data_IF_628895157301
#
_entry.id   IF_628895157301
#
_cell.length_a   1.000
_cell.length_b   1.000
_cell.length_c   1.000
_cell.angle_alpha   90.00
_cell.angle_beta   90.00
_cell.angle_gamma   90.00
#
_symmetry.space_group_name_H-M   'P 1'
#
loop_
_entity.id
_entity.type
_entity.pdbx_description
1 polymer ?
#
# COMPACT_ATOMS: atom_id res chain seq x y z
N UNK A 1 25.81 27.36 -25.09
CA UNK A 1 24.63 27.91 -25.28
C UNK A 1 23.73 27.16 -24.87
N UNK A 2 23.11 27.05 -24.10
CA UNK A 2 22.00 26.10 -23.44
C UNK A 2 20.71 25.97 -24.31
N UNK A 3 20.35 24.79 -24.55
CA UNK A 3 19.22 24.49 -25.16
C UNK A 3 18.21 25.21 -24.53
N UNK A 4 17.34 25.85 -25.14
CA UNK A 4 15.85 26.44 -24.77
C UNK A 4 15.21 25.40 -24.90
N UNK A 5 14.70 24.35 -23.56
CA UNK A 5 13.66 23.65 -24.03
C UNK A 5 12.78 24.18 -23.25
N UNK A 6 11.46 23.85 -24.52
CA UNK A 6 10.60 25.23 -25.04
C UNK A 6 9.35 24.06 -23.53
N UNK A 7 8.77 24.89 -22.92
CA UNK A 7 7.85 23.85 -22.22
C UNK A 7 6.49 24.34 -22.88
N UNK A 8 5.70 23.11 -22.94
CA UNK A 8 4.22 22.73 -23.50
C UNK A 8 3.61 23.87 -22.70
N UNK A 9 3.58 23.90 -22.08
CA UNK A 9 2.64 24.61 -20.62
C UNK A 9 2.69 25.67 -20.08
N UNK A 10 2.14 26.39 -19.94
CA UNK A 10 2.33 28.24 -19.16
C UNK A 10 1.81 27.71 -17.80
N UNK A 11 2.48 28.79 -16.83
CA UNK A 11 1.81 28.91 -15.22
C UNK A 11 0.05 29.53 -15.27
N UNK A 12 -0.67 28.64 -14.89
CA UNK A 12 -2.28 28.90 -14.41
C UNK A 12 -2.71 27.46 -15.98
N UNK A 13 -2.43 27.38 -16.50
CA UNK A 13 -2.61 26.36 -17.79
C UNK A 13 -3.64 25.48 -16.73
N UNK A 14 -4.72 25.00 -17.10
CA UNK A 14 -5.62 23.66 -16.52
C UNK A 14 -5.34 22.60 -17.69
N UNK A 15 -4.51 21.35 -16.94
CA UNK A 15 -4.16 20.11 -17.82
C UNK A 15 -4.80 18.66 -16.83
N UNK A 16 -4.58 17.79 -17.36
CA UNK A 16 -4.81 16.32 -16.61
C UNK A 16 -3.62 16.09 -16.60
N UNK A 17 -3.09 15.90 -15.23
CA UNK A 17 -1.36 14.61 -14.50
C UNK A 17 -2.06 13.60 -13.93
N UNK A 18 -1.08 12.19 -14.25
CA UNK A 18 -1.10 11.21 -13.68
C UNK A 18 -0.52 11.72 -12.39
N UNK A 19 -1.64 10.64 -11.38
CA UNK A 19 -0.72 10.26 -10.21
C UNK A 19 -1.37 8.94 -10.01
N UNK A 20 0.09 7.90 -9.58
CA UNK A 20 -0.19 6.82 -9.91
C UNK A 20 -1.08 6.15 -11.17
N UNK A 21 -2.30 5.90 -11.01
CA UNK A 21 -3.00 5.10 -11.91
C UNK A 21 -3.54 5.97 -13.06
N UNK A 22 -3.81 7.46 -12.40
CA UNK A 22 -5.02 7.64 -12.04
C UNK A 22 -4.67 8.60 -12.85
N UNK A 23 -5.60 9.49 -13.63
CA UNK A 23 -5.56 10.84 -14.22
C UNK A 23 -6.22 12.23 -13.28
N UNK A 24 -6.16 12.91 -12.94
CA UNK A 24 -6.37 14.22 -12.08
C UNK A 24 -6.38 15.46 -13.04
N UNK A 25 -7.76 16.39 -12.87
CA UNK A 25 -7.49 17.56 -13.24
C UNK A 25 -6.38 18.45 -12.51
N UNK A 26 -5.53 19.25 -12.74
CA UNK A 26 -4.64 20.17 -12.11
C UNK A 26 -4.25 21.30 -13.08
N UNK A 27 -3.97 22.24 -12.01
CA UNK A 27 -3.41 23.90 -12.31
C UNK A 27 -1.81 23.56 -12.30
N UNK A 28 -1.21 24.31 -13.63
CA UNK A 28 0.25 24.74 -13.43
C UNK A 28 0.41 26.01 -12.60
N UNK A 29 1.40 25.85 -11.74
CA UNK A 29 1.45 26.66 -10.30
C UNK A 29 3.26 27.58 -10.76
N UNK A 30 4.20 26.18 -11.18
CA UNK A 30 4.96 27.10 -11.86
C UNK A 30 5.75 26.22 -12.67
N UNK A 31 6.74 26.81 -13.44
CA UNK A 31 7.91 25.60 -14.22
C UNK A 31 9.48 26.31 -14.42
N UNK A 32 9.90 24.58 -14.22
CA UNK A 32 11.38 24.87 -14.48
C UNK A 32 12.01 23.86 -15.24
N UNK A 33 13.41 24.06 -15.67
CA UNK A 33 13.94 23.16 -16.50
C UNK A 33 14.96 21.91 -16.00
N UNK A 34 15.03 22.09 -14.47
CA UNK A 34 15.81 20.95 -13.50
C UNK A 34 15.03 21.05 -12.30
N UNK A 35 14.53 19.65 -11.78
CA UNK A 35 13.93 19.35 -10.69
C UNK A 35 14.09 20.18 -9.38
N UNK A 36 14.09 20.94 -8.91
CA UNK A 36 14.43 21.54 -7.41
C UNK A 36 15.18 20.70 -6.28
N UNK A 37 14.52 19.63 -6.40
CA UNK A 37 15.39 18.36 -5.27
C UNK A 37 16.50 17.39 -5.59
N UNK A 38 15.94 17.11 -7.19
CA UNK A 38 16.90 15.61 -7.34
C UNK A 38 17.51 16.22 -8.34
N UNK A 39 17.72 17.76 -9.15
CA UNK A 39 18.53 17.66 -10.37
C UNK A 39 18.38 17.12 -11.71
N UNK A 40 17.64 16.33 -11.29
CA UNK A 40 16.80 15.84 -12.87
C UNK A 40 16.72 17.27 -14.13
N UNK A 41 17.34 17.20 -15.05
CA UNK A 41 17.42 18.05 -15.99
C UNK A 41 16.32 17.16 -17.05
N UNK A 42 15.59 18.40 -17.42
CA UNK A 42 14.29 18.30 -18.59
C UNK A 42 13.54 19.27 -17.79
N UNK A 43 12.12 19.53 -18.44
CA UNK A 43 10.80 20.33 -18.34
C UNK A 43 10.13 19.59 -17.42
N UNK A 44 10.04 20.26 -15.87
CA UNK A 44 8.97 20.38 -15.23
C UNK A 44 8.45 21.19 -14.05
N UNK A 45 7.01 21.16 -14.30
CA UNK A 45 6.16 21.35 -13.83
C UNK A 45 5.41 21.56 -12.60
N UNK A 46 5.19 22.36 -11.74
CA UNK A 46 4.73 22.38 -10.33
C UNK A 46 3.28 22.05 -10.72
N UNK A 47 2.64 21.70 -9.98
CA UNK A 47 1.29 21.60 -10.19
C UNK A 47 0.77 21.38 -8.92
N UNK A 48 -1.01 21.98 -9.15
CA UNK A 48 -1.84 21.49 -8.09
C UNK A 48 -2.83 20.63 -8.22
N UNK A 49 -3.47 19.89 -7.91
CA UNK A 49 -4.23 18.96 -8.06
C UNK A 49 -6.09 19.64 -7.70
N UNK A 50 -6.89 19.87 -8.53
CA UNK A 50 -8.28 19.97 -8.38
C UNK A 50 -8.94 19.29 -6.87
N UNK A 51 -9.25 19.89 -6.17
CA UNK A 51 -10.08 19.37 -4.79
C UNK A 51 -8.61 18.76 -3.85
N UNK A 52 -7.60 19.22 -4.05
CA UNK A 52 -6.45 18.70 -2.83
C UNK A 52 -6.13 19.25 -2.47
N UNK A 53 -5.34 19.03 -0.98
CA UNK A 53 -4.91 20.46 0.04
C UNK A 53 -3.30 20.70 -1.10
N UNK A 54 -2.85 21.88 -0.81
CA UNK A 54 -1.62 22.37 -0.87
C UNK A 54 -0.58 21.79 -0.98
N UNK A 55 -0.51 20.97 0.43
CA UNK A 55 0.61 19.67 0.63
C UNK A 55 0.74 19.00 -0.25
N UNK A 56 0.26 18.73 -0.95
CA UNK A 56 0.24 17.82 -2.16
C UNK A 56 0.70 18.25 -3.92
N UNK A 57 1.15 19.74 -4.01
CA UNK A 57 1.25 20.01 -4.42
C UNK A 57 3.02 19.65 -4.85
N UNK A 58 3.45 19.56 -6.10
CA UNK A 58 4.06 18.10 -6.94
C UNK A 58 5.04 18.73 -8.22
N UNK A 59 5.97 18.55 -8.00
CA UNK A 59 6.72 18.86 -9.40
C UNK A 59 6.89 17.42 -10.43
N UNK A 60 6.37 17.82 -11.49
CA UNK A 60 6.18 16.49 -12.17
C UNK A 60 6.94 16.76 -13.78
N UNK A 61 7.60 15.93 -14.07
CA UNK A 61 7.83 16.01 -15.29
C UNK A 61 6.52 15.99 -16.67
N UNK A 62 7.27 16.61 -17.58
CA UNK A 62 6.11 16.69 -19.21
C UNK A 62 5.75 15.69 -18.96
N UNK A 63 6.12 14.34 -18.77
CA UNK A 63 5.38 13.02 -19.73
C UNK A 63 4.16 12.70 -18.40
N UNK A 64 3.95 13.42 -17.34
CA UNK A 64 3.42 13.06 -16.43
C UNK A 64 1.67 13.92 -16.84
N UNK A 65 2.16 15.10 -17.91
CA UNK A 65 1.64 16.55 -17.74
C UNK A 65 0.18 15.93 -19.25
N UNK A 66 -0.84 15.79 -19.34
CA UNK A 66 -1.76 15.86 -20.87
C UNK A 66 -2.17 16.73 -21.03
N UNK A 67 -2.90 17.47 -22.14
CA UNK A 67 -3.40 18.28 -21.98
C UNK A 67 -4.96 17.65 -22.45
N UNK A 68 -5.80 19.07 -21.93
CA UNK A 68 -7.36 18.51 -21.87
C UNK A 68 -7.97 19.02 -23.10
N UNK A 69 -7.81 17.57 -23.73
CA UNK A 69 -8.99 17.21 -24.86
C UNK A 69 -9.98 15.89 -25.02
N UNK A 70 -10.50 15.93 -25.72
CA UNK A 70 -11.81 14.78 -25.39
C UNK A 70 -10.65 13.33 -25.27
N UNK A 71 -9.93 12.91 -26.15
CA UNK A 71 -9.28 12.12 -26.08
C UNK A 71 -8.57 11.22 -24.29
N UNK A 72 -7.98 13.02 -23.86
CA UNK A 72 -7.67 12.02 -22.66
C UNK A 72 -8.52 12.69 -21.53
N UNK A 73 -9.46 12.82 -21.40
CA UNK A 73 -10.89 12.89 -21.01
C UNK A 73 -11.62 11.18 -21.22
N UNK A 74 -11.69 10.92 -22.47
CA UNK A 74 -12.31 9.66 -22.70
C UNK A 74 -11.23 8.39 -21.72
N UNK A 75 -10.05 8.99 -22.26
CA UNK A 75 -9.21 7.72 -21.33
C UNK A 75 -9.11 8.01 -19.92
N UNK A 76 -9.53 9.33 -19.24
CA UNK A 76 -9.70 9.40 -17.68
C UNK A 76 -10.86 8.73 -17.09
N UNK A 77 -12.00 8.72 -17.96
CA UNK A 77 -13.56 8.16 -17.52
C UNK A 77 -12.92 6.68 -18.19
N UNK A 78 -12.32 5.85 -19.04
CA UNK A 78 -12.68 4.74 -18.49
C UNK A 78 -11.41 3.75 -17.88
N UNK A 79 -10.79 4.95 -17.71
CA UNK A 79 -9.40 4.23 -16.42
C UNK A 79 -10.36 4.13 -14.84
N UNK A 80 -10.93 5.54 -14.43
CA UNK A 80 -12.42 5.33 -14.03
C UNK A 80 -12.91 4.28 -13.44
N UNK A 81 -13.56 4.12 -14.47
CA UNK A 81 -14.70 2.77 -15.18
C UNK A 81 -14.14 1.53 -14.61
N UNK A 82 -12.27 1.16 -15.68
CA UNK A 82 -12.28 -0.26 -15.33
C UNK A 82 -11.75 -0.08 -13.72
N UNK A 83 -11.33 0.96 -12.96
CA UNK A 83 -11.21 0.72 -11.69
C UNK A 83 -12.26 0.19 -10.60
N UNK A 84 -13.23 0.97 -11.20
CA UNK A 84 -14.60 0.34 -10.32
C UNK A 84 -15.53 -0.46 -10.68
N UNK A 85 -15.13 -1.04 -11.98
CA UNK A 85 -15.82 -2.65 -12.51
C UNK A 85 -14.81 -3.74 -11.43
N UNK A 86 -13.71 -3.79 -11.20
CA UNK A 86 -13.05 -4.52 -10.93
C UNK A 86 -12.77 -4.57 -9.29
N UNK A 87 -13.85 -3.44 -8.41
CA UNK A 87 -14.03 -3.78 -6.99
C UNK A 87 -15.54 -4.06 -6.64
N UNK A 88 -16.46 -4.53 -7.76
CA UNK A 88 -18.04 -5.53 -7.50
C UNK A 88 -17.47 -6.73 -7.28
N UNK A 89 -17.63 -7.48 -5.95
CA UNK A 89 -17.65 -8.94 -6.10
C UNK A 89 -18.70 -9.50 -7.56
N UNK A 90 -18.18 -10.63 -7.86
CA UNK A 90 -18.89 -11.07 -9.14
C UNK A 90 -20.23 -12.25 -8.24
N UNK A 91 -21.19 -11.36 -7.34
CA UNK A 91 -22.23 -12.38 -6.91
C UNK A 91 -23.12 -13.15 -8.50
N UNK A 92 -23.10 -14.56 -9.04
CA UNK A 92 -23.35 -15.29 -9.54
C UNK A 92 -24.96 -15.47 -8.82
N UNK A 93 -25.73 -14.77 -9.60
CA UNK A 93 -26.88 -15.08 -9.19
C UNK A 93 -28.17 -16.22 -10.75
N UNK A 94 -28.23 -17.29 -9.98
CA UNK A 94 -28.99 -18.16 -10.94
C UNK A 94 -30.13 -18.17 -11.18
N UNK A 95 -30.96 -18.00 -11.95
CA UNK A 95 -32.37 -17.47 -12.92
C UNK A 95 -33.16 -18.53 -12.24
N UNK A 96 -34.21 -18.15 -11.09
CA UNK A 96 -35.76 -19.21 -11.62
C UNK A 96 -36.65 -18.05 -11.06
N UNK A 97 -37.71 -17.90 -12.12
CA UNK A 97 -38.82 -17.44 -12.30
C UNK A 97 -40.14 -17.39 -11.51
N UNK A 98 -40.74 -16.39 -11.27
CA UNK A 98 -42.42 -16.39 -10.87
C UNK A 98 -42.44 -14.95 -10.22
N UNK A 99 -43.57 -14.48 -11.45
CA UNK A 99 -44.92 -13.78 -11.24
C UNK A 99 -45.00 -12.73 -10.59
N UNK A 100 -45.45 -11.52 -10.98
CA UNK A 100 -46.20 -10.55 -10.17
C UNK A 100 -46.70 -10.04 -8.63
N UNK A 101 -46.24 -8.82 -8.38
CA UNK A 101 -47.94 -8.12 -8.14
C UNK A 101 -47.26 -6.55 -8.17
N UNK A 102 -48.10 -5.30 -8.27
CA UNK A 102 -47.95 -4.07 -8.02
C UNK A 102 -47.66 -3.92 -6.58
N UNK A 103 -47.06 -2.28 -6.49
CA UNK A 103 -47.33 -1.97 -4.90
C UNK A 103 -46.51 -0.57 -4.73
N UNK A 104 -46.90 0.52 -5.19
CA UNK A 104 -46.75 1.69 -4.28
C UNK A 104 -45.85 2.50 -3.87
N UNK A 105 -45.49 3.33 -4.59
CA UNK A 105 -44.47 4.94 -4.22
C UNK A 105 -44.63 4.89 -2.56
N UNK A 106 -43.95 4.53 -1.66
CA UNK A 106 -43.46 5.50 -0.22
C UNK A 106 -41.68 6.42 -0.14
N UNK A 107 -41.86 7.41 -0.55
CA UNK A 107 -40.78 8.06 0.18
C UNK A 107 -40.74 8.56 1.28
N UNK A 108 -39.48 8.19 1.37
CA UNK A 108 -38.91 8.11 2.89
C UNK A 108 -37.75 8.78 2.80
N UNK A 109 -37.84 10.15 3.90
CA UNK A 109 -36.78 10.70 4.27
C UNK A 109 -35.67 10.37 3.98
N UNK A 110 -34.16 11.37 3.00
CA UNK A 110 -33.00 12.06 3.42
C UNK A 110 -33.32 12.30 4.66
N UNK A 111 -33.25 11.73 5.58
CA UNK A 111 -32.84 12.33 7.12
C UNK A 111 -30.46 11.66 6.96
N UNK A 112 -30.22 12.31 5.90
CA UNK A 112 -28.43 12.73 6.14
C UNK A 112 -28.25 12.95 7.41
N UNK A 113 -28.20 11.64 8.27
CA UNK A 113 -27.76 11.59 9.52
C UNK A 113 -26.26 12.20 9.56
N UNK A 114 -25.92 13.42 9.91
CA UNK A 114 -24.82 13.58 10.03
C UNK A 114 -23.98 13.04 10.98
N UNK A 115 -23.82 11.91 10.81
CA UNK A 115 -22.97 10.85 11.38
C UNK A 115 -21.48 11.21 10.88
N UNK A 116 -20.89 12.20 11.63
CA UNK A 116 -19.76 11.96 11.97
C UNK A 116 -18.97 11.18 11.29
N UNK A 117 -18.00 12.59 10.24
CA UNK A 117 -16.84 12.67 9.78
C UNK A 117 -15.79 12.18 10.69
N UNK A 118 -15.84 11.09 11.42
CA UNK A 118 -14.71 10.92 12.41
C UNK A 118 -13.24 10.95 10.94
N UNK A 119 -12.73 12.11 11.34
CA UNK A 119 -11.17 11.55 10.38
C UNK A 119 -10.41 10.80 10.75
N UNK A 120 -10.85 9.47 10.43
CA UNK A 120 -9.78 8.08 10.58
C UNK A 120 -8.56 8.59 10.83
N UNK A 121 -7.31 8.29 11.53
CA UNK A 121 -6.62 8.81 11.70
C UNK A 121 -5.75 7.90 10.39
N UNK A 122 -5.04 8.27 9.62
CA UNK A 122 -4.61 7.98 8.62
C UNK A 122 -3.37 7.33 9.03
N UNK A 123 -3.34 6.03 9.32
CA UNK A 123 -2.25 5.37 10.16
C UNK A 123 -0.60 5.14 8.56
N UNK A 124 -0.19 6.15 9.00
CA UNK A 124 1.40 6.41 8.24
C UNK A 124 2.40 5.30 8.65
N UNK A 125 2.76 4.20 8.60
CA UNK A 125 4.01 3.65 8.89
C UNK A 125 5.34 3.62 8.09
N UNK A 126 6.45 4.35 8.55
CA UNK A 126 7.26 5.03 7.95
C UNK A 126 8.02 3.72 7.82
N UNK A 127 8.30 3.08 6.28
CA UNK A 127 9.47 1.68 6.22
C UNK A 127 10.42 2.72 5.44
N UNK A 128 11.73 2.04 6.35
CA UNK A 128 13.24 2.12 5.94
C UNK A 128 13.42 2.01 4.32
N UNK A 129 14.44 2.77 3.34
CA UNK A 129 14.84 3.16 2.23
C UNK A 129 14.84 1.34 1.96
N UNK A 130 16.02 0.85 2.65
CA UNK A 130 16.82 -0.63 2.62
C UNK A 130 15.72 -1.96 2.20
N UNK A 131 14.98 -1.20 3.39
CA UNK A 131 13.26 -2.22 3.53
C UNK A 131 12.27 -2.27 1.87
N UNK A 132 12.65 -1.00 1.70
CA UNK A 132 11.79 -0.36 0.44
C UNK A 132 12.77 -1.10 -1.05
N UNK A 133 13.60 -0.99 -1.05
CA UNK A 133 14.30 -1.58 -2.02
C UNK A 133 14.36 -2.74 -2.09
N UNK A 134 14.67 -3.47 -0.73
CA UNK A 134 13.95 -5.28 -0.60
C UNK A 134 12.89 -5.77 -1.41
N UNK A 135 11.70 -4.48 -1.18
CA UNK A 135 10.34 -5.06 -1.32
C UNK A 135 10.16 -4.46 -2.74
N UNK A 136 11.45 -4.10 -3.60
CA UNK A 136 10.96 -3.89 -4.78
C UNK A 136 11.73 -4.69 -5.68
N UNK A 137 13.19 -5.37 -4.91
CA UNK A 137 13.99 -6.91 -5.39
C UNK A 137 13.02 -7.92 -5.27
N UNK A 138 11.93 -7.62 -4.49
CA UNK A 138 11.63 -9.18 -4.52
C UNK A 138 10.37 -9.51 -5.18
N UNK A 139 9.91 -8.28 -5.36
CA UNK A 139 9.13 -7.97 -6.68
C UNK A 139 9.50 -8.69 -7.66
N UNK A 140 10.23 -8.04 -8.41
CA UNK A 140 11.08 -8.20 -9.52
C UNK A 140 11.37 -9.64 -9.59
N UNK A 141 12.06 -10.05 -8.28
CA UNK A 141 12.46 -11.37 -8.55
C UNK A 141 11.19 -12.47 -8.81
N UNK A 142 10.01 -12.21 -8.59
CA UNK A 142 8.83 -13.05 -8.29
C UNK A 142 8.10 -13.03 -9.48
N UNK A 143 7.93 -11.88 -10.15
CA UNK A 143 7.16 -11.49 -11.13
C UNK A 143 7.72 -11.71 -12.38
N UNK A 144 9.52 -10.97 -12.32
CA UNK A 144 9.80 -11.20 -13.78
C UNK A 144 11.15 -12.19 -13.77
N UNK A 145 11.25 -12.58 -13.03
CA UNK A 145 12.43 -14.21 -12.74
C UNK A 145 11.82 -15.39 -12.74
N UNK A 146 10.51 -15.08 -11.94
CA UNK A 146 9.95 -16.16 -11.73
C UNK A 146 10.62 -16.96 -10.50
N UNK A 147 11.54 -16.29 -9.27
CA UNK A 147 12.00 -16.73 -8.53
C UNK A 147 11.11 -16.88 -7.50
N UNK A 148 11.03 -18.42 -6.61
CA UNK A 148 10.11 -18.79 -5.90
C UNK A 148 10.93 -18.98 -4.54
N UNK A 149 10.64 -18.04 -3.18
CA UNK A 149 11.09 -18.51 -2.14
C UNK A 149 10.99 -19.83 -1.49
N UNK A 150 12.42 -20.43 -1.41
CA UNK A 150 12.32 -22.06 -0.82
C UNK A 150 11.50 -22.06 0.67
N UNK A 151 10.84 -22.87 0.69
CA UNK A 151 9.64 -23.16 1.56
C UNK A 151 10.10 -24.25 2.17
N UNK A 152 10.20 -24.38 3.72
CA UNK A 152 9.82 -23.72 5.17
C UNK A 152 11.22 -22.75 5.21
N UNK A 153 10.94 -21.73 5.43
CA UNK A 153 11.77 -20.94 5.40
C UNK A 153 12.97 -20.62 6.96
N UNK A 154 13.96 -20.25 6.98
CA UNK A 154 14.43 -19.63 8.25
C UNK A 154 15.66 -18.98 8.25
N UNK A 155 15.50 -17.82 9.23
CA UNK A 155 14.45 -17.90 10.18
C UNK A 155 12.99 -17.51 9.85
N UNK A 156 11.75 -18.51 9.84
CA UNK A 156 10.62 -18.19 10.14
C UNK A 156 10.03 -16.78 10.61
N UNK A 157 9.20 -16.27 10.76
CA UNK A 157 8.47 -15.22 11.08
C UNK A 157 8.33 -15.52 12.38
N UNK A 158 7.73 -16.47 13.17
CA UNK A 158 7.67 -17.04 14.37
C UNK A 158 9.11 -17.06 15.15
N UNK A 159 10.40 -17.48 14.52
CA UNK A 159 11.85 -17.24 14.81
C UNK A 159 11.89 -15.60 15.06
N UNK A 160 11.98 -14.68 13.93
CA UNK A 160 12.13 -13.65 14.29
C UNK A 160 11.31 -12.85 14.94
N UNK A 161 9.92 -12.76 15.43
CA UNK A 161 9.41 -12.24 16.08
C UNK A 161 9.85 -12.84 17.69
N UNK A 162 10.14 -14.09 18.15
CA UNK A 162 10.74 -14.22 19.14
C UNK A 162 11.99 -13.70 19.32
N UNK A 163 13.11 -13.68 18.31
CA UNK A 163 14.21 -12.89 18.47
C UNK A 163 14.31 -11.42 18.88
N UNK A 164 13.11 -10.70 18.16
CA UNK A 164 12.44 -9.72 18.63
C UNK A 164 12.32 -9.30 19.44
N UNK A 165 11.28 -9.96 20.62
CA UNK A 165 11.07 -10.24 21.86
C UNK A 165 12.63 -10.35 22.76
N UNK A 166 13.29 -11.09 22.43
CA UNK A 166 14.34 -11.24 23.56
C UNK A 166 15.57 -10.19 23.30
N UNK A 167 15.56 -9.62 22.13
CA UNK A 167 16.33 -8.35 21.92
C UNK A 167 15.67 -7.16 22.94
N UNK A 168 14.15 -6.94 22.60
CA UNK A 168 13.60 -5.78 23.33
C UNK A 168 13.60 -5.97 24.53
N UNK A 169 13.45 -7.16 25.17
CA UNK A 169 13.31 -7.34 26.99
C UNK A 169 15.02 -7.21 27.33
N UNK A 170 16.52 -7.40 26.58
CA UNK A 170 17.56 -7.22 26.94
C UNK A 170 17.46 -5.50 26.43
N UNK A 171 16.96 -4.50 26.13
CA UNK A 171 17.17 -3.51 26.39
C UNK A 171 16.02 -2.39 27.19
N UNK A 172 15.09 -2.87 27.10
CA UNK A 172 14.07 -2.49 27.95
C UNK A 172 12.72 -3.17 29.00
N UNK A 173 12.58 -3.67 30.32
CA UNK A 173 12.15 -3.80 30.73
C UNK A 173 10.72 -3.63 31.46
N UNK A 174 10.29 -2.20 31.43
CA UNK A 174 8.66 -2.07 31.41
C UNK A 174 7.93 -1.87 30.46
N UNK A 175 8.31 -2.46 29.30
CA UNK A 175 7.33 -1.86 28.39
C UNK A 175 7.37 -3.70 27.78
N UNK A 176 6.88 -4.63 27.99
CA UNK A 176 7.09 -5.87 27.82
C UNK A 176 5.74 -6.30 27.48
N UNK A 177 4.95 -5.94 28.01
CA UNK A 177 3.15 -6.54 28.17
C UNK A 177 2.49 -6.06 26.30
N UNK A 178 2.47 -4.54 25.93
CA UNK A 178 2.41 -4.02 24.69
C UNK A 178 3.13 -4.72 23.78
N UNK A 179 4.53 -4.85 23.60
CA UNK A 179 5.28 -5.91 22.96
C UNK A 179 4.61 -6.92 22.68
N UNK A 180 4.39 -7.39 23.34
CA UNK A 180 3.69 -8.71 23.08
C UNK A 180 2.45 -8.88 22.52
N UNK A 181 1.77 -8.04 23.17
CA UNK A 181 0.29 -8.17 22.40
C UNK A 181 0.57 -7.68 21.29
N UNK A 182 1.15 -6.38 20.69
CA UNK A 182 1.57 -6.30 19.39
C UNK A 182 2.37 -7.03 18.08
N UNK A 183 3.73 -7.82 19.19
CA UNK A 183 4.20 -9.09 18.45
C UNK A 183 3.00 -10.23 17.96
N UNK A 184 2.04 -10.22 18.78
CA UNK A 184 0.71 -11.41 18.87
C UNK A 184 -0.21 -10.89 17.67
N UNK A 185 -0.12 -9.81 17.61
CA UNK A 185 -1.00 -9.12 17.10
C UNK A 185 -0.81 -9.36 15.26
N UNK A 186 0.73 -8.73 15.02
CA UNK A 186 1.28 -9.24 14.00
C UNK A 186 1.47 -10.46 13.32
N UNK A 187 1.65 -11.19 14.09
CA UNK A 187 1.52 -13.21 13.67
C UNK A 187 0.13 -13.38 13.17
N UNK A 188 -1.21 -12.88 14.14
CA UNK A 188 -2.34 -13.23 13.73
C UNK A 188 -2.83 -12.61 12.30
N UNK A 189 -2.08 -10.87 12.12
CA UNK A 189 -2.54 -10.23 10.81
C UNK A 189 -1.68 -11.15 9.96
N UNK A 190 -0.81 -11.41 10.25
CA UNK A 190 -0.05 -11.94 9.01
C UNK A 190 -0.61 -13.66 8.81
N UNK A 191 -1.23 -14.79 9.29
CA UNK A 191 -1.80 -15.62 9.49
C UNK A 191 -3.07 -15.34 8.29
N UNK A 192 -3.89 -14.80 8.97
CA UNK A 192 -4.99 -14.32 8.06
C UNK A 192 -4.62 -13.54 6.85
N UNK A 193 -3.75 -12.97 6.53
CA UNK A 193 -3.71 -11.80 5.60
C UNK A 193 -2.97 -12.82 4.37
N UNK A 194 -1.81 -13.43 4.94
CA UNK A 194 -1.13 -14.13 3.64
C UNK A 194 -1.42 -15.30 2.87
N UNK A 195 -2.46 -16.24 2.42
CA UNK A 195 -3.33 -16.45 1.43
C UNK A 195 -4.45 -15.43 0.57
N UNK A 196 -4.70 -14.33 1.44
CA UNK A 196 -5.79 -13.35 0.96
C UNK A 196 -4.61 -12.67 -0.11
N UNK A 197 -3.44 -11.77 0.45
CA UNK A 197 -3.11 -10.27 0.57
C UNK A 197 -1.67 -10.57 0.19
N UNK A 198 -1.13 -11.18 0.67
CA UNK A 198 1.01 -10.92 1.01
C UNK A 198 1.36 -11.61 -0.32
N UNK A 199 0.80 -12.84 -1.28
CA UNK A 199 1.30 -14.03 -1.64
C UNK A 199 0.89 -13.19 -3.47
N UNK A 200 1.79 -12.93 -4.12
CA UNK A 200 1.69 -12.31 -5.61
C UNK A 200 0.74 -13.36 -6.40
N UNK A 201 0.71 -13.62 -7.67
CA UNK A 201 0.01 -14.77 -8.72
C UNK A 201 0.87 -16.12 -8.67
N UNK A 202 2.23 -15.87 -8.97
CA UNK A 202 3.17 -17.00 -9.03
C UNK A 202 3.34 -17.63 -7.82
N UNK A 203 2.67 -17.24 -6.66
CA UNK A 203 3.30 -18.01 -5.56
C UNK A 203 2.23 -18.84 -5.13
N UNK A 204 0.69 -18.38 -5.68
CA UNK A 204 -0.38 -19.42 -5.38
C UNK A 204 -0.20 -20.68 -5.55
N UNK A 205 0.33 -21.04 -6.74
CA UNK A 205 0.38 -22.84 -6.35
C UNK A 205 1.67 -23.61 -6.07
N UNK A 206 2.49 -22.48 -5.54
CA UNK A 206 3.64 -23.16 -4.47
C UNK A 206 2.51 -22.94 -2.83
N UNK A 207 1.74 -22.10 -2.60
CA UNK A 207 0.88 -21.70 -1.32
C UNK A 207 0.45 -22.96 -0.90
N UNK A 208 -0.74 -23.46 -2.25
CA UNK A 208 -1.77 -24.84 -1.99
C UNK A 208 -0.87 -26.00 -1.70
N UNK A 209 0.24 -26.22 -2.11
CA UNK A 209 0.99 -27.33 -2.00
C UNK A 209 2.04 -27.10 -0.89
N UNK A 210 1.94 -26.17 0.01
CA UNK A 210 2.89 -26.14 1.18
C UNK A 210 1.58 -26.10 2.35
N UNK A 211 0.31 -25.87 1.94
CA UNK A 211 -0.78 -26.10 2.65
C UNK A 211 -1.16 -27.37 2.68
N UNK A 212 -1.25 -27.89 1.53
CA UNK A 212 -1.50 -29.69 1.25
C UNK A 212 -0.47 -30.59 1.95
N UNK A 213 1.17 -29.86 2.06
CA UNK A 213 1.84 -30.72 3.17
C UNK A 213 2.22 -30.04 4.88
N UNK A 214 2.01 -29.10 4.99
CA UNK A 214 1.57 -28.77 6.65
C UNK A 214 0.15 -27.68 7.17
N UNK A 215 -0.60 -29.11 7.17
CA UNK A 215 -1.82 -28.32 7.23
C UNK A 215 -2.36 -27.60 8.79
N UNK A 216 -0.93 -28.54 10.00
CA UNK A 216 -1.50 -28.45 11.18
C UNK A 216 -0.46 -27.22 11.54
N UNK A 217 0.69 -26.75 10.57
CA UNK A 217 1.14 -25.42 10.87
C UNK A 217 0.82 -24.05 10.56
N UNK A 218 1.06 -23.43 11.42
CA UNK A 218 0.67 -21.73 10.89
C UNK A 218 1.23 -21.37 9.57
N UNK A 219 0.81 -20.32 9.00
CA UNK A 219 1.97 -19.45 8.24
C UNK A 219 3.09 -18.83 8.85
N UNK A 220 2.69 -18.34 9.91
CA UNK A 220 4.22 -17.17 10.61
C UNK A 220 5.21 -18.53 10.86
N UNK A 221 4.94 -19.81 11.02
CA UNK A 221 5.97 -20.90 11.35
C UNK A 221 6.41 -21.07 9.81
N UNK A 222 6.18 -20.71 9.06
CA UNK A 222 6.83 -21.55 7.37
C UNK A 222 7.34 -20.94 6.53
N UNK A 223 6.36 -19.31 6.53
CA UNK A 223 6.76 -18.35 6.08
C UNK A 223 8.38 -16.91 6.59
N UNK A 224 9.17 -16.70 5.58
CA UNK A 224 9.78 -15.66 6.08
C UNK A 224 9.74 -13.90 6.45
N UNK A 225 10.74 -13.39 6.36
CA UNK A 225 11.22 -12.03 6.05
C UNK A 225 10.44 -11.51 5.68
N UNK A 226 10.50 -12.00 4.12
CA UNK A 226 10.09 -11.40 2.89
C UNK A 226 8.64 -11.01 2.87
N UNK A 227 8.09 -12.17 3.29
CA UNK A 227 6.27 -12.31 3.38
C UNK A 227 6.01 -11.08 4.55
N UNK A 228 6.39 -11.14 5.70
CA UNK A 228 6.39 -10.45 6.54
C UNK A 228 6.47 -8.91 6.38
N UNK A 229 7.93 -8.35 5.50
CA UNK A 229 8.24 -7.25 5.17
C UNK A 229 6.03 -6.77 4.25
N UNK A 230 5.93 -7.60 3.55
CA UNK A 230 4.96 -7.16 2.69
C UNK A 230 3.47 -7.15 3.71
N UNK A 231 3.37 -7.37 4.83
CA UNK A 231 2.62 -7.06 5.48
C UNK A 231 2.13 -5.95 6.24
N UNK A 232 3.53 -5.30 6.28
CA UNK A 232 3.95 -3.71 6.81
C UNK A 232 3.12 -2.81 5.56
N UNK A 233 3.69 -3.15 4.55
CA UNK A 233 3.11 -2.57 3.25
C UNK A 233 1.78 -2.50 3.26
N UNK A 234 0.61 -3.61 3.71
CA UNK A 234 -0.90 -3.10 4.00
C UNK A 234 -1.13 -2.78 5.05
N UNK A 235 -0.53 -2.94 6.05
CA UNK A 235 -1.08 -2.94 7.43
C UNK A 235 -1.82 -1.33 7.63
N UNK A 236 -1.11 -0.41 7.23
CA UNK A 236 -2.49 0.86 7.16
C UNK A 236 -3.03 0.81 6.36
N UNK A 237 -3.69 -0.20 5.77
CA UNK A 237 -4.84 -0.35 5.17
C UNK A 237 -5.79 -1.22 6.05
N UNK A 238 -5.22 -1.79 6.79
CA UNK A 238 -6.26 -3.12 7.45
C UNK A 238 -6.38 -2.39 8.51
N UNK A 239 -5.47 -1.37 9.29
CA UNK A 239 -5.99 -0.36 10.35
C UNK A 239 -7.00 0.53 10.05
N UNK A 240 -6.99 1.09 8.70
CA UNK A 240 -8.00 1.76 8.44
C UNK A 240 -9.75 1.87 9.19
N UNK A 241 -9.48 0.71 9.12
CA UNK A 241 -11.13 -0.24 9.30
C UNK A 241 -11.02 -0.13 10.45
N UNK A 242 -10.55 -0.04 11.60
CA UNK A 242 -10.69 -0.62 12.31
C UNK A 242 -10.36 0.92 13.46
N UNK A 243 -11.36 1.29 14.80
CA UNK A 243 -11.37 2.56 15.67
C UNK A 243 -10.52 2.54 16.59
N UNK A 244 -9.16 2.95 16.30
CA UNK A 244 -8.62 2.97 17.54
C UNK A 244 -8.06 4.08 17.87
N UNK A 245 -7.59 4.47 19.10
CA UNK A 245 -7.87 5.89 19.89
C UNK A 245 -6.06 6.26 19.44
N UNK A 246 -6.29 7.38 19.43
CA UNK A 246 -5.16 8.14 19.06
C UNK A 246 -3.57 7.84 19.79
N UNK A 247 -4.05 7.57 20.94
CA UNK A 247 -3.04 7.23 22.05
C UNK A 247 -2.52 5.56 21.79
N UNK A 248 -3.36 4.99 21.92
CA UNK A 248 -2.96 3.33 21.26
C UNK A 248 -2.36 2.97 20.26
N UNK A 249 -2.85 3.85 18.78
CA UNK A 249 -2.31 4.20 17.81
C UNK A 249 -0.68 4.63 17.73
N UNK A 250 -0.80 5.62 18.15
CA UNK A 250 0.75 6.07 18.99
C UNK A 250 1.63 5.44 19.14
N UNK A 251 1.44 4.36 20.53
CA UNK A 251 2.19 3.40 20.96
C UNK A 251 2.12 1.99 20.52
N UNK A 252 1.21 1.94 19.21
CA UNK A 252 1.19 1.15 18.20
C UNK A 252 2.24 1.21 17.23
N UNK A 253 2.00 2.40 16.12
CA UNK A 253 2.81 3.10 15.90
C UNK A 253 4.39 2.42 15.88
N UNK A 254 4.85 3.27 17.16
CA UNK A 254 5.92 2.95 18.01
C UNK A 254 7.14 1.90 18.10
N UNK A 255 5.83 0.25 18.53
CA UNK A 255 6.06 -0.38 18.02
C UNK A 255 6.55 -1.36 17.33
N UNK A 256 5.50 -1.11 16.17
CA UNK A 256 5.41 -1.03 14.54
C UNK A 256 7.25 -0.85 14.13
N UNK A 257 7.38 0.12 14.54
CA UNK A 257 8.49 1.02 14.05
C UNK A 257 9.84 0.61 14.57
N UNK A 258 10.01 -0.45 15.59
CA UNK A 258 10.94 -0.83 16.13
C UNK A 258 11.16 -1.86 15.79
N UNK A 259 9.96 -2.90 15.38
CA UNK A 259 10.27 -4.07 14.84
C UNK A 259 10.40 -4.54 13.55
N UNK A 260 10.38 -3.11 12.84
CA UNK A 260 10.93 -2.56 11.38
C UNK A 260 12.39 -2.41 11.32
N UNK A 261 12.93 -1.06 12.51
CA UNK A 261 14.37 -1.02 12.81
C UNK A 261 15.33 -2.07 12.99
N UNK A 262 14.44 -3.55 13.45
CA UNK A 262 15.43 -4.79 14.06
C UNK A 262 15.32 -5.29 12.71
N UNK A 263 14.26 -5.33 11.74
CA UNK A 263 14.24 -6.00 10.36
C UNK A 263 15.34 -5.37 9.51
N UNK A 264 15.61 -4.02 9.80
CA UNK A 264 16.34 -3.56 9.35
C UNK A 264 17.43 -4.01 9.20
N UNK A 265 18.14 -3.54 10.74
CA UNK A 265 19.23 -4.52 11.46
C UNK A 265 19.52 -6.20 10.60
N UNK A 266 18.76 -6.71 11.13
CA UNK A 266 18.97 -7.94 10.49
C UNK A 266 18.62 -8.15 9.17
N UNK A 267 18.29 -7.31 7.92
CA UNK A 267 18.62 -7.30 7.02
C UNK A 267 20.20 -6.80 6.37
N UNK A 268 20.64 -6.10 6.72
CA UNK A 268 21.27 -5.26 7.14
C UNK A 268 22.87 -6.74 7.51
N UNK A 269 22.73 -7.58 8.43
CA UNK A 269 23.19 -8.82 8.47
C UNK A 269 23.49 -9.68 7.97
N UNK A 270 21.95 -9.73 7.22
CA UNK A 270 21.79 -11.17 6.15
C UNK A 270 22.25 -11.01 4.87
N UNK A 271 22.03 -9.18 4.57
CA UNK A 271 22.91 -9.18 3.06
C UNK A 271 24.38 -8.82 2.72
N UNK A 272 24.68 -8.58 4.14
CA UNK A 272 26.57 -8.85 4.56
C UNK A 272 26.93 -9.84 4.60
N UNK A 273 26.60 -10.84 5.23
CA UNK A 273 27.06 -12.36 5.38
C UNK A 273 27.04 -13.24 4.85
N UNK A 274 26.33 -13.40 3.81
CA UNK A 274 25.41 -14.37 2.79
C UNK A 274 25.52 -14.28 1.46
N UNK A 275 26.46 -13.65 0.91
CA UNK A 275 27.15 -13.50 -0.40
C UNK A 275 28.99 -13.74 -0.26
#
# INVERSE_FOLDING_TARGET
MAQNEKFLYRQGDRILCFHGPMIYEAKILDKDNQHPKSGNSGPHYLIHYKGWKNTWDEWVAEDRVLPINEANLRQQKQIEESMTKKNKPSTKKIVQDSSADKGKKRKRDLSLDKDDLIKKPKVVIYIPEQLRMQLVQDWESINKSQMLVPLPRKPSVTDIINNYKSWKHEKNKDSDGIAEEVSKGVCFYFNKCLGTRLLYQSERNQYKEIRSKFENLENAQIYGAEHLLRLFVIFPKLMSNTNIGEETLNALKEHLSDLLKYLDFLVFFFIFFLF
#
